data_IF_606108884537
#
_entry.id   IF_606108884537
#
_cell.length_a   1.000
_cell.length_b   1.000
_cell.length_c   1.000
_cell.angle_alpha   90.00
_cell.angle_beta   90.00
_cell.angle_gamma   90.00
#
_symmetry.space_group_name_H-M   'P 1'
#
loop_
_entity.id
_entity.type
_entity.pdbx_description
1 polymer ?
2 non-polymer ?
3 non-polymer ?
4 water ?
#
# COMPACT_ATOMS: atom_id res chain seq x y z
N UNK A 3 15.45 8.72 14.58
CA UNK A 3 15.38 8.36 13.17
C UNK A 3 15.84 6.92 12.94
N UNK A 4 15.47 6.02 13.83
CA UNK A 4 15.96 4.65 13.77
C UNK A 4 15.30 3.73 12.74
N UNK A 5 14.05 4.03 12.36
CA UNK A 5 13.24 3.13 11.57
C UNK A 5 13.57 3.00 10.09
N UNK A 6 12.75 2.24 9.36
CA UNK A 6 12.93 2.11 7.91
C UNK A 6 12.53 3.40 7.19
N UNK A 7 13.13 3.66 6.02
CA UNK A 7 12.69 4.82 5.22
C UNK A 7 11.19 4.73 5.01
N UNK A 8 10.52 5.84 5.26
CA UNK A 8 9.05 5.83 5.28
C UNK A 8 8.45 5.86 3.89
N UNK A 9 7.32 5.19 3.78
CA UNK A 9 6.47 5.24 2.62
C UNK A 9 5.27 6.10 2.95
N UNK A 10 4.88 6.98 2.05
CA UNK A 10 3.64 7.73 2.26
C UNK A 10 2.49 6.87 1.81
N UNK A 11 1.66 6.46 2.76
CA UNK A 11 0.56 5.55 2.46
C UNK A 11 -0.77 6.18 2.81
N UNK A 12 -1.69 6.23 1.85
CA UNK A 12 -2.98 6.80 2.13
C UNK A 12 -4.09 5.81 1.91
N UNK A 13 -5.16 6.03 2.64
CA UNK A 13 -6.16 5.04 2.96
C UNK A 13 -7.45 5.82 3.06
N UNK A 14 -8.55 5.33 2.47
CA UNK A 14 -9.86 5.94 2.68
C UNK A 14 -10.13 6.09 4.16
N UNK A 15 -10.74 7.19 4.55
CA UNK A 15 -10.99 7.41 5.96
C UNK A 15 -12.20 6.59 6.46
N UNK A 16 -13.21 6.43 5.61
CA UNK A 16 -14.35 5.55 5.93
C UNK A 16 -14.81 4.71 4.75
N UNK A 17 -15.22 3.48 5.02
CA UNK A 17 -15.79 2.62 4.01
C UNK A 17 -17.02 1.90 4.56
N UNK A 18 -18.06 1.85 3.76
CA UNK A 18 -19.28 1.13 4.09
C UNK A 18 -19.24 -0.27 3.53
N UNK A 19 -19.48 -1.27 4.37
CA UNK A 19 -19.59 -2.61 3.84
C UNK A 19 -20.92 -2.73 3.13
N UNK A 20 -20.98 -3.56 2.08
CA UNK A 20 -22.25 -3.83 1.43
C UNK A 20 -23.09 -4.65 2.39
N UNK A 21 -24.33 -4.89 2.03
CA UNK A 21 -25.18 -5.72 2.89
C UNK A 21 -24.76 -7.18 2.80
N UNK A 22 -23.94 -7.50 1.81
CA UNK A 22 -23.47 -8.87 1.60
C UNK A 22 -22.22 -9.20 2.43
N UNK A 23 -21.62 -8.19 3.03
CA UNK A 23 -20.47 -8.39 3.89
C UNK A 23 -19.15 -8.15 3.18
N UNK A 24 -19.22 -7.39 2.09
CA UNK A 24 -18.07 -7.08 1.29
C UNK A 24 -17.69 -5.61 1.39
N UNK A 25 -16.41 -5.34 1.62
CA UNK A 25 -15.91 -3.96 1.58
C UNK A 25 -14.66 -3.86 0.70
N UNK A 26 -14.52 -2.74 -0.02
CA UNK A 26 -13.29 -2.43 -0.72
C UNK A 26 -12.62 -1.21 -0.16
N UNK A 27 -11.32 -1.19 -0.34
CA UNK A 27 -10.43 -0.28 0.33
C UNK A 27 -9.19 -0.17 -0.55
N UNK A 28 -8.80 1.03 -0.93
CA UNK A 28 -7.58 1.19 -1.69
C UNK A 28 -6.48 1.78 -0.80
N UNK A 29 -5.33 1.11 -0.78
CA UNK A 29 -4.12 1.64 -0.16
C UNK A 29 -3.21 2.20 -1.23
N UNK A 30 -3.09 3.51 -1.25
CA UNK A 30 -2.23 4.17 -2.23
C UNK A 30 -0.89 4.46 -1.60
N UNK A 31 0.19 4.34 -2.38
CA UNK A 31 1.50 4.66 -1.83
C UNK A 31 2.37 5.37 -2.86
N UNK A 32 3.15 6.32 -2.38
CA UNK A 32 4.03 7.12 -3.24
C UNK A 32 5.37 6.46 -3.44
N UNK A 33 5.65 6.07 -4.68
CA UNK A 33 6.93 5.46 -5.00
C UNK A 33 7.21 5.45 -6.48
N UNK A 34 8.45 5.74 -6.86
CA UNK A 34 8.83 5.72 -8.26
C UNK A 34 9.69 4.51 -8.58
N UNK A 35 9.20 3.71 -9.52
CA UNK A 35 9.85 2.48 -9.87
C UNK A 35 9.12 1.31 -9.24
N UNK A 36 9.31 0.12 -9.80
CA UNK A 36 8.69 -1.08 -9.27
C UNK A 36 9.73 -1.82 -8.41
N UNK A 37 9.44 -2.00 -7.13
CA UNK A 37 10.27 -2.83 -6.28
C UNK A 37 10.03 -4.28 -6.68
N UNK A 38 11.03 -5.13 -6.56
CA UNK A 38 10.86 -6.52 -6.93
C UNK A 38 9.81 -7.22 -6.09
N UNK A 39 9.62 -6.77 -4.86
CA UNK A 39 8.66 -7.44 -4.02
C UNK A 39 7.86 -6.45 -3.22
N UNK A 40 6.56 -6.70 -3.11
CA UNK A 40 5.70 -5.91 -2.24
C UNK A 40 4.94 -6.83 -1.30
N UNK A 41 4.80 -6.40 -0.04
CA UNK A 41 3.89 -7.08 0.88
C UNK A 41 2.89 -6.07 1.44
N UNK A 42 1.62 -6.44 1.41
CA UNK A 42 0.55 -5.57 1.87
C UNK A 42 -0.14 -6.19 3.06
N UNK A 43 -0.36 -5.42 4.11
CA UNK A 43 -0.93 -5.97 5.34
C UNK A 43 -2.09 -5.10 5.78
N UNK A 44 -3.18 -5.73 6.21
CA UNK A 44 -4.29 -4.98 6.78
C UNK A 44 -4.38 -5.32 8.25
N UNK A 45 -4.24 -4.31 9.10
CA UNK A 45 -4.15 -4.55 10.52
C UNK A 45 -5.36 -3.97 11.22
N UNK A 46 -6.07 -4.80 11.97
CA UNK A 46 -7.22 -4.30 12.69
C UNK A 46 -6.80 -3.75 14.03
N UNK A 47 -7.18 -2.51 14.29
CA UNK A 47 -6.89 -1.88 15.56
C UNK A 47 -8.14 -1.91 16.43
N UNK A 48 -8.26 -2.94 17.26
CA UNK A 48 -9.37 -3.01 18.20
C UNK A 48 -8.92 -2.37 19.50
N UNK A 49 -9.24 -1.09 19.64
CA UNK A 49 -8.86 -0.34 20.82
C UNK A 49 -7.35 -0.35 20.98
N UNK A 50 -6.86 -1.23 21.86
CA UNK A 50 -5.45 -1.21 22.21
C UNK A 50 -4.61 -2.31 21.53
N UNK A 51 -5.28 -3.37 21.09
CA UNK A 51 -4.57 -4.46 20.43
C UNK A 51 -4.64 -4.36 18.91
N UNK A 52 -3.63 -4.93 18.26
CA UNK A 52 -3.50 -4.95 16.82
C UNK A 52 -3.40 -6.40 16.39
N UNK A 53 -4.22 -6.81 15.43
CA UNK A 53 -3.98 -8.12 14.83
C UNK A 53 -4.17 -8.08 13.32
N UNK A 54 -3.35 -8.87 12.64
CA UNK A 54 -3.34 -8.96 11.19
C UNK A 54 -4.64 -9.57 10.67
N UNK A 55 -5.26 -8.93 9.70
CA UNK A 55 -6.52 -9.40 9.17
C UNK A 55 -6.27 -10.06 7.83
N UNK A 56 -5.43 -9.43 7.02
CA UNK A 56 -4.91 -10.10 5.84
C UNK A 56 -3.52 -9.61 5.48
N UNK A 57 -2.91 -10.29 4.52
CA UNK A 57 -1.51 -10.09 4.18
C UNK A 57 -1.21 -10.86 2.92
N UNK A 58 -0.76 -10.18 1.87
CA UNK A 58 -0.34 -10.87 0.67
C UNK A 58 0.96 -10.28 0.19
N UNK A 59 1.84 -11.16 -0.29
CA UNK A 59 3.09 -10.74 -0.91
C UNK A 59 3.03 -10.94 -2.41
N UNK A 60 3.78 -10.14 -3.15
CA UNK A 60 3.85 -10.27 -4.59
C UNK A 60 5.27 -10.06 -5.04
N UNK A 61 5.70 -10.77 -6.09
CA UNK A 61 6.98 -10.46 -6.71
C UNK A 61 6.71 -10.12 -8.17
N UNK A 62 7.68 -9.49 -8.82
CA UNK A 62 7.57 -9.16 -10.21
C UNK A 62 7.88 -10.40 -11.03
N UNK A 63 6.90 -10.84 -11.82
CA UNK A 63 7.04 -11.98 -12.70
C UNK A 63 6.57 -11.65 -14.12
N UNK A 64 6.83 -12.54 -15.06
CA UNK A 64 6.28 -12.40 -16.39
C UNK A 64 4.85 -12.88 -16.36
N UNK A 65 3.94 -12.04 -16.83
CA UNK A 65 2.52 -12.34 -16.85
C UNK A 65 2.00 -12.21 -18.28
N UNK A 66 1.16 -13.17 -18.72
CA UNK A 66 0.57 -13.13 -20.06
C UNK A 66 -0.13 -11.81 -20.35
N UNK A 67 -0.14 -11.42 -21.62
CA UNK A 67 -0.58 -10.09 -22.00
C UNK A 67 -1.33 -10.13 -23.32
N UNK A 72 -13.08 -16.27 9.51
CA UNK A 72 -13.73 -14.98 9.69
C UNK A 72 -13.63 -14.13 8.41
N UNK A 73 -12.73 -13.13 8.43
CA UNK A 73 -12.56 -12.20 7.31
C UNK A 73 -11.58 -12.71 6.25
N UNK A 74 -12.07 -12.96 5.04
CA UNK A 74 -11.15 -13.30 3.95
C UNK A 74 -10.93 -12.14 2.98
N UNK A 75 -9.76 -12.12 2.36
CA UNK A 75 -9.22 -10.89 1.77
C UNK A 75 -8.69 -11.14 0.34
N UNK A 76 -9.08 -10.31 -0.62
CA UNK A 76 -8.44 -10.34 -1.94
C UNK A 76 -7.64 -9.06 -2.15
N UNK A 77 -6.39 -9.21 -2.55
CA UNK A 77 -5.48 -8.08 -2.70
C UNK A 77 -5.02 -7.96 -4.15
N UNK A 78 -5.20 -6.78 -4.73
CA UNK A 78 -4.83 -6.57 -6.13
C UNK A 78 -3.87 -5.40 -6.26
N UNK A 79 -2.57 -5.68 -6.48
CA UNK A 79 -1.66 -4.55 -6.57
C UNK A 79 -1.79 -3.85 -7.89
N UNK A 80 -1.19 -2.68 -7.98
CA UNK A 80 -1.31 -1.85 -9.14
C UNK A 80 -0.24 -0.78 -8.99
N UNK A 81 -0.03 0.01 -10.03
CA UNK A 81 0.94 1.08 -9.95
C UNK A 81 0.61 1.97 -8.75
N UNK A 82 1.40 1.87 -7.69
CA UNK A 82 1.23 2.76 -6.54
C UNK A 82 -0.13 2.60 -5.88
N UNK A 83 -0.70 1.42 -5.97
CA UNK A 83 -2.06 1.25 -5.54
C UNK A 83 -2.42 -0.20 -5.30
N UNK A 84 -2.99 -0.46 -4.14
CA UNK A 84 -3.43 -1.79 -3.81
C UNK A 84 -4.89 -1.76 -3.39
N UNK A 85 -5.73 -2.46 -4.14
CA UNK A 85 -7.13 -2.61 -3.74
C UNK A 85 -7.30 -3.87 -2.89
N UNK A 86 -7.86 -3.69 -1.69
CA UNK A 86 -8.16 -4.78 -0.78
C UNK A 86 -9.66 -5.02 -0.72
N UNK A 87 -10.08 -6.21 -1.10
CA UNK A 87 -11.48 -6.57 -1.00
C UNK A 87 -11.70 -7.54 0.15
N UNK A 88 -12.40 -7.09 1.18
CA UNK A 88 -12.75 -7.93 2.31
C UNK A 88 -14.11 -8.59 2.07
N UNK A 89 -14.20 -9.88 2.40
CA UNK A 89 -15.45 -10.64 2.29
C UNK A 89 -15.73 -11.33 3.62
N UNK A 90 -17.00 -11.58 3.90
CA UNK A 90 -17.38 -12.35 5.07
C UNK A 90 -17.36 -11.51 6.32
N UNK A 91 -17.56 -10.22 6.14
CA UNK A 91 -17.65 -9.32 7.27
C UNK A 91 -18.94 -9.56 8.01
N UNK A 92 -18.89 -9.43 9.32
CA UNK A 92 -20.08 -9.42 10.15
C UNK A 92 -20.10 -8.12 10.95
N UNK A 93 -21.15 -7.90 11.71
CA UNK A 93 -21.33 -6.64 12.42
C UNK A 93 -20.16 -6.37 13.35
N UNK A 94 -19.70 -7.41 14.03
CA UNK A 94 -18.62 -7.30 14.98
C UNK A 94 -17.29 -6.97 14.31
N UNK A 95 -17.23 -7.09 12.98
CA UNK A 95 -16.00 -6.77 12.26
C UNK A 95 -15.84 -5.26 12.05
N UNK A 96 -16.89 -4.51 12.37
CA UNK A 96 -16.84 -3.05 12.35
C UNK A 96 -15.67 -2.51 13.16
N UNK A 97 -14.96 -1.53 12.61
CA UNK A 97 -13.82 -0.97 13.31
C UNK A 97 -12.74 -0.37 12.45
N UNK A 98 -11.56 -0.23 13.03
CA UNK A 98 -10.49 0.50 12.39
C UNK A 98 -9.44 -0.44 11.78
N UNK A 99 -9.14 -0.23 10.52
CA UNK A 99 -8.28 -1.12 9.76
C UNK A 99 -7.15 -0.33 9.16
N UNK A 100 -5.92 -0.66 9.55
CA UNK A 100 -4.77 0.11 9.11
C UNK A 100 -3.99 -0.62 8.04
N UNK A 101 -3.72 0.11 6.97
CA UNK A 101 -3.04 -0.45 5.82
C UNK A 101 -1.53 -0.30 5.93
N UNK A 102 -0.80 -1.37 5.63
CA UNK A 102 0.66 -1.32 5.67
C UNK A 102 1.26 -1.79 4.37
N UNK A 103 2.14 -0.98 3.80
CA UNK A 103 2.87 -1.37 2.59
C UNK A 103 4.34 -1.50 2.89
N UNK A 104 4.91 -2.62 2.40
CA UNK A 104 6.34 -2.87 2.46
C UNK A 104 6.87 -3.18 1.07
N UNK A 105 7.97 -2.50 0.71
CA UNK A 105 8.61 -2.66 -0.55
C UNK A 105 10.03 -3.21 -0.32
N UNK A 106 10.46 -4.18 -1.11
CA UNK A 106 11.78 -4.76 -0.94
C UNK A 106 12.46 -4.83 -2.29
N UNK A 107 13.75 -4.56 -2.31
CA UNK A 107 14.53 -4.48 -3.56
C UNK A 107 13.94 -3.49 -4.52
N UNK A 108 14.09 -2.19 -4.23
CA UNK A 108 13.72 -1.12 -5.16
C UNK A 108 14.65 -1.10 -6.36
N UNK A 109 14.31 -0.33 -7.40
CA UNK A 109 15.25 -0.16 -8.52
C UNK A 109 16.66 0.22 -8.04
N UNK A 110 17.71 -0.35 -8.66
CA UNK A 110 19.03 -0.10 -8.06
C UNK A 110 19.68 1.20 -8.54
N UNK A 111 19.04 1.86 -9.50
CA UNK A 111 19.60 3.07 -10.08
C UNK A 111 18.52 4.08 -10.41
N UNK A 112 18.67 5.30 -9.92
CA UNK A 112 17.74 6.39 -10.21
C UNK A 112 18.49 7.54 -10.87
N UNK A 113 17.83 8.28 -11.73
CA UNK A 113 18.47 9.47 -12.24
C UNK A 113 17.44 10.57 -12.46
N UNK A 114 17.83 11.83 -12.20
CA UNK A 114 17.05 12.94 -12.69
C UNK A 114 17.90 14.08 -13.23
N UNK A 115 17.33 14.86 -14.14
CA UNK A 115 17.92 16.11 -14.63
C UNK A 115 17.13 17.32 -14.17
N UNK A 116 17.84 18.40 -13.86
CA UNK A 116 17.18 19.64 -13.50
C UNK A 116 16.81 20.38 -14.76
N UNK A 117 16.13 21.51 -14.59
CA UNK A 117 15.66 22.31 -15.71
C UNK A 117 16.71 23.30 -16.20
N UNK A 118 17.87 23.29 -15.58
CA UNK A 118 18.92 24.19 -15.99
C UNK A 118 19.00 25.46 -15.18
N UNK A 119 20.22 25.96 -15.05
CA UNK A 119 20.52 27.21 -14.38
C UNK A 119 21.26 28.09 -15.34
N UNK A 120 20.70 29.26 -15.62
CA UNK A 120 21.41 30.25 -16.39
C UNK A 120 22.41 30.92 -15.48
N UNK A 121 23.69 30.73 -15.75
CA UNK A 121 24.74 31.38 -14.97
C UNK A 121 25.28 32.55 -15.78
N UNK A 122 25.11 33.76 -15.25
CA UNK A 122 25.66 34.97 -15.85
C UNK A 122 26.99 35.31 -15.22
N UNK A 123 28.02 35.43 -16.04
CA UNK A 123 29.34 35.78 -15.55
C UNK A 123 29.79 37.12 -16.12
N UNK A 124 30.31 37.98 -15.26
CA UNK A 124 30.66 39.32 -15.66
C UNK A 124 32.06 39.72 -15.23
N UNK A 125 32.81 40.30 -16.18
CA UNK A 125 34.21 40.63 -16.02
C UNK A 125 34.42 41.92 -15.23
X LIG B 1 11.99 6.91 -2.93
X LIG B 1 12.29 7.39 -1.64
X LIG B 1 10.95 7.84 -3.57
X LIG B 1 11.19 9.16 -3.15
X LIG B 1 11.06 7.77 -5.09
X LIG B 1 10.83 6.44 -5.51
X LIG C 1 12.45 23.83 -19.64
X LIG C 1 13.11 22.93 -20.65
X LIG C 1 12.37 23.01 -21.98
X LIG C 1 10.89 22.69 -21.77
X LIG C 1 10.30 23.52 -20.62
X LIG C 1 8.91 23.06 -20.22
X LIG C 1 15.51 22.58 -20.23
X LIG C 1 16.90 23.06 -20.52
X LIG C 1 14.52 23.26 -20.82
X LIG C 1 12.95 22.10 -22.90
X LIG C 1 10.17 22.97 -22.97
X LIG C 1 11.11 23.42 -19.45
X LIG C 1 8.91 22.54 -18.90
X LIG C 1 15.30 21.61 -19.52
X LIG D 1 -6.66 3.67 -7.42
X LIG D 1 -7.18 5.03 -7.82
X LIG D 1 -8.54 5.28 -7.17
X LIG D 1 -9.50 4.15 -7.52
X LIG D 1 -8.88 2.80 -7.15
X LIG D 1 -9.71 1.63 -7.59
X LIG D 1 -5.20 6.43 -8.19
X LIG D 1 -4.34 7.53 -7.66
X LIG D 1 -6.25 6.08 -7.44
X LIG D 1 -9.06 6.52 -7.63
X LIG D 1 -10.74 4.32 -6.86
X LIG D 1 -7.60 2.67 -7.78
X LIG D 1 -10.02 1.68 -8.98
X LIG D 1 -4.95 5.88 -9.27
#
# INVERSE_FOLDING_TARGET
QDYGGPPALQVTQPRVVLASMKGVASLACEYEFTGKAKEIRVTLIRQTGNEFHEVCASSFTTEYEPFVSTEDIECHVQPSENNVTLTLMGLKATDTGLYVCRVELMYPPPYYMGLGNGTQIYVVEPEPAENLYFQ
GOL C1 O1 C2 O2 C3 O3
NAG C1 C2 C3 C4 C5 C6 C7 C8 N2 O3 O4 O5 O6 O7
NAG C1 C2 C3 C4 C5 C6 C7 C8 N2 O3 O4 O5 O6 O7
#
